data_IF_387176869693
#
_entry.id   IF_387176869693
#
_cell.length_a   1.000
_cell.length_b   1.000
_cell.length_c   1.000
_cell.angle_alpha   90.00
_cell.angle_beta   90.00
_cell.angle_gamma   90.00
#
_symmetry.space_group_name_H-M   'P 1'
#
loop_
_entity.id
_entity.type
_entity.pdbx_description
1 polymer ?
#
# COMPACT_ATOMS: atom_id res chain seq x y z
N UNK A 1 -16.16 18.00 6.79
CA UNK A 1 -15.01 17.67 7.76
C UNK A 1 -13.96 17.83 6.58
N UNK A 2 -13.57 18.71 7.02
CA UNK A 2 -12.06 19.54 5.79
C UNK A 2 -10.95 18.26 6.98
N UNK A 3 -10.49 18.35 5.64
CA UNK A 3 -9.25 17.00 6.01
C UNK A 3 -8.72 17.02 3.88
N UNK A 4 -7.71 16.17 3.97
CA UNK A 4 -6.99 16.21 3.19
C UNK A 4 -5.96 14.28 2.91
N UNK A 5 -5.84 13.62 2.20
CA UNK A 5 -5.03 12.65 2.26
C UNK A 5 -3.58 13.05 1.76
N UNK A 6 -3.24 12.73 2.89
CA UNK A 6 -1.46 12.85 2.53
C UNK A 6 -0.72 11.62 2.35
N UNK A 7 0.07 11.71 0.94
CA UNK A 7 0.82 10.74 0.77
C UNK A 7 2.40 10.68 2.17
N UNK A 8 2.45 9.32 2.30
CA UNK A 8 2.88 9.20 3.77
C UNK A 8 4.46 7.85 2.98
N UNK A 9 3.78 6.81 2.10
CA UNK A 9 4.82 6.13 2.32
C UNK A 9 4.76 5.89 0.10
N UNK A 10 6.04 5.54 -0.23
CA UNK A 10 5.64 5.21 -1.77
C UNK A 10 6.58 4.12 -1.96
N UNK A 11 6.33 2.81 -3.01
CA UNK A 11 7.95 1.72 -3.02
C UNK A 11 6.99 1.14 -4.28
N UNK A 12 8.12 1.63 -5.23
CA UNK A 12 8.08 0.53 -6.18
C UNK A 12 8.38 -1.27 -6.29
N UNK A 13 7.25 -2.23 -6.17
CA UNK A 13 7.28 -3.39 -6.30
C UNK A 13 8.74 -3.96 -6.66
N UNK A 14 9.44 -5.01 -5.68
CA UNK A 14 10.51 -5.91 -6.51
C UNK A 14 10.24 -7.14 -6.40
N UNK A 15 10.69 -7.91 -6.45
CA UNK A 15 10.48 -9.45 -6.50
C UNK A 15 10.31 -9.89 -4.95
N UNK A 16 11.21 -9.43 -4.55
CA UNK A 16 11.37 -9.59 -3.23
C UNK A 16 9.68 -9.20 -2.10
N UNK A 17 9.63 -8.36 -2.58
CA UNK A 17 8.07 -7.96 -1.95
C UNK A 17 7.11 -8.65 -1.91
N UNK A 18 6.89 -9.50 -3.20
CA UNK A 18 6.48 -10.29 -3.69
C UNK A 18 6.31 -11.66 -3.49
N UNK A 19 7.47 -12.20 -2.90
CA UNK A 19 8.17 -13.40 -2.48
C UNK A 19 6.73 -14.27 -1.32
N UNK A 20 6.30 -14.80 -1.39
CA UNK A 20 5.14 -15.68 -0.64
C UNK A 20 6.20 -15.72 0.41
N UNK A 21 7.28 -16.69 0.00
CA UNK A 21 7.88 -17.00 1.91
C UNK A 21 8.49 -15.87 2.49
N UNK A 22 9.22 -15.00 2.04
CA UNK A 22 9.85 -13.75 2.51
C UNK A 22 7.64 -12.92 3.46
N UNK A 23 7.23 -12.93 2.56
CA UNK A 23 5.83 -12.01 3.27
C UNK A 23 6.54 -11.14 3.85
N UNK A 24 6.74 -9.91 3.26
CA UNK A 24 7.38 -8.35 3.56
C UNK A 24 7.11 -7.76 2.36
N UNK A 25 6.83 -6.58 2.32
CA UNK A 25 7.19 -5.36 1.74
C UNK A 25 8.22 -4.64 2.48
N UNK A 26 9.30 -4.11 1.86
CA UNK A 26 10.15 -3.48 2.52
C UNK A 26 9.71 -1.85 1.88
N UNK A 27 9.90 -1.14 2.47
CA UNK A 27 9.64 0.57 2.73
C UNK A 27 10.89 1.22 2.74
N UNK A 28 10.93 2.58 1.88
CA UNK A 28 12.11 3.36 1.74
C UNK A 28 11.89 3.55 2.98
N UNK A 29 13.41 3.92 3.68
CA UNK A 29 13.81 3.89 4.66
C UNK A 29 13.56 5.84 4.95
N UNK A 30 13.63 6.34 3.74
CA UNK A 30 13.43 8.20 4.17
C UNK A 30 11.91 8.23 4.27
N UNK A 31 11.16 7.76 3.92
CA UNK A 31 9.88 7.29 3.66
C UNK A 31 8.94 7.57 4.58
N UNK A 32 9.51 6.38 5.73
CA UNK A 32 9.56 6.02 7.01
C UNK A 32 9.56 6.84 7.87
N UNK A 33 10.87 6.86 7.90
CA UNK A 33 11.69 8.58 8.82
C UNK A 33 11.06 9.50 8.98
N UNK A 34 10.87 10.20 7.64
CA UNK A 34 10.07 11.54 7.50
C UNK A 34 8.81 11.57 7.51
N UNK A 35 8.07 10.76 7.45
CA UNK A 35 6.31 10.52 7.29
C UNK A 35 5.70 9.74 7.97
N UNK A 36 6.22 8.40 8.35
CA UNK A 36 5.10 7.45 8.93
C UNK A 36 5.64 7.76 10.86
N UNK A 37 7.21 7.41 11.00
CA UNK A 37 7.57 7.50 12.24
C UNK A 37 6.39 9.02 12.81
N UNK A 38 6.65 10.25 12.34
CA UNK A 38 6.35 11.25 13.36
C UNK A 38 4.74 11.42 13.30
N UNK A 39 3.96 10.33 12.25
CA UNK A 39 2.25 10.22 12.94
C UNK A 39 1.93 9.33 14.10
N UNK A 40 3.65 8.27 14.35
CA UNK A 40 2.63 7.63 15.59
C UNK A 40 3.12 8.63 17.02
N UNK A 41 1.90 7.71 17.82
CA UNK A 41 2.38 8.15 19.17
C UNK A 41 3.48 7.55 19.41
N UNK A 42 4.03 8.10 20.98
CA UNK A 42 5.60 7.27 21.59
C UNK A 42 5.15 6.10 21.62
N UNK A 43 4.21 5.36 22.27
CA UNK A 43 3.78 3.85 22.61
C UNK A 43 3.93 3.30 21.33
N UNK A 44 3.21 3.40 20.04
CA UNK A 44 3.48 2.94 18.96
C UNK A 44 4.63 3.20 18.14
N UNK A 45 5.38 4.37 18.35
CA UNK A 45 6.87 4.00 18.34
C UNK A 45 7.72 3.25 18.62
N UNK A 46 7.20 3.23 20.38
CA UNK A 46 8.02 2.15 20.65
C UNK A 46 7.49 0.42 20.05
N UNK A 47 6.65 0.51 19.26
CA UNK A 47 5.95 -0.69 19.41
C UNK A 47 6.39 -1.60 17.90
N UNK A 48 6.51 -0.47 17.09
CA UNK A 48 7.43 -0.43 15.26
C UNK A 48 8.87 -0.50 16.19
N UNK A 49 9.73 0.47 16.70
CA UNK A 49 10.71 0.03 16.90
C UNK A 49 11.38 -1.34 17.78
N UNK A 50 10.70 -1.68 18.65
CA UNK A 50 10.92 -3.01 19.33
C UNK A 50 10.47 -4.42 18.02
N UNK A 51 11.71 -5.42 18.72
CA UNK A 51 11.87 -6.54 17.79
C UNK A 51 10.22 -7.51 17.83
N UNK A 52 9.89 -6.98 18.83
CA UNK A 52 8.60 -8.24 19.20
C UNK A 52 7.20 -7.70 18.80
N UNK A 53 6.41 -7.62 17.55
CA UNK A 53 5.23 -7.57 17.38
C UNK A 53 4.62 -6.61 16.12
N UNK A 54 5.47 -5.73 16.60
CA UNK A 54 5.39 -4.41 15.96
C UNK A 54 4.04 -3.51 15.71
N UNK A 55 3.58 -2.60 15.20
CA UNK A 55 2.12 -2.12 15.04
C UNK A 55 1.45 -2.63 14.33
N UNK A 56 0.56 -2.94 14.79
CA UNK A 56 -1.43 -3.26 13.67
C UNK A 56 -1.79 -2.01 13.20
N UNK A 57 -1.64 -1.87 11.92
CA UNK A 57 -2.06 -0.87 10.96
C UNK A 57 -3.25 -1.17 10.25
N UNK A 58 -4.08 -0.38 10.34
CA UNK A 58 -4.82 -0.88 8.91
C UNK A 58 -4.90 -0.19 7.50
N UNK A 59 -4.45 -1.17 6.64
CA UNK A 59 -4.62 -0.70 5.03
C UNK A 59 -5.77 -1.11 4.40
N UNK A 60 -6.52 0.08 4.01
CA UNK A 60 -7.69 0.09 3.30
C UNK A 60 -7.33 0.16 1.26
N UNK A 61 -7.88 -0.38 0.41
CA UNK A 61 -7.44 0.12 -0.69
C UNK A 61 -8.32 1.17 -0.92
N UNK A 62 -8.20 2.62 -2.75
CA UNK A 62 -9.57 2.90 -2.88
C UNK A 62 -10.79 2.03 -3.72
N UNK A 63 -10.72 1.42 -3.96
CA UNK A 63 -11.05 0.10 -4.94
C UNK A 63 -12.04 -1.02 -4.18
N UNK A 64 -11.49 -1.00 -2.69
CA UNK A 64 -12.49 -1.76 -1.95
C UNK A 64 -12.98 -1.68 -0.84
N UNK A 65 -14.16 -1.88 0.11
CA UNK A 65 -14.09 -1.43 1.44
C UNK A 65 -13.75 -2.77 2.49
N UNK A 66 -12.85 -3.35 1.65
CA UNK A 66 -12.34 -4.31 2.59
C UNK A 66 -10.28 -3.43 3.25
N UNK A 67 -10.59 -3.62 4.63
CA UNK A 67 -9.40 -3.15 5.50
C UNK A 67 -8.62 -4.81 5.74
N UNK A 68 -7.06 -4.46 6.04
CA UNK A 68 -6.22 -5.64 5.84
C UNK A 68 -5.77 -4.72 7.14
N UNK A 69 -5.64 -5.79 8.86
CA UNK A 69 -4.34 -5.31 9.45
C UNK A 69 -3.45 -5.90 9.24
N UNK A 70 -2.41 -5.32 8.95
CA UNK A 70 -0.46 -5.37 8.40
C UNK A 70 0.04 -4.79 9.38
N UNK A 71 1.16 -5.41 9.91
CA UNK A 71 2.07 -5.50 10.69
C UNK A 71 3.21 -4.46 10.42
N UNK A 72 3.27 -3.13 11.36
CA UNK A 72 4.47 -2.43 11.16
C UNK A 72 5.65 -2.37 11.89
N UNK A 73 6.92 -2.58 11.29
CA UNK A 73 8.16 -2.49 12.53
C UNK A 73 9.13 -2.53 11.45
N UNK A 74 10.17 -2.13 12.50
CA UNK A 74 11.64 -1.89 12.10
C UNK A 74 11.94 -3.06 12.06
N UNK A 75 12.77 -3.77 11.49
CA UNK A 75 13.68 -5.17 10.96
C UNK A 75 15.04 -4.94 10.79
N UNK A 76 15.37 -4.87 11.87
CA UNK A 76 16.87 -4.97 12.23
C UNK A 76 18.01 -5.52 11.56
N UNK A 77 17.97 -6.73 10.85
CA UNK A 77 18.89 -7.30 9.99
C UNK A 77 19.19 -6.13 8.57
N UNK A 78 18.22 -5.63 8.09
CA UNK A 78 17.82 -4.56 6.65
C UNK A 78 18.03 -3.35 7.16
N UNK A 79 18.06 -2.51 8.86
CA UNK A 79 18.38 -1.35 8.57
C UNK A 79 16.91 -0.69 8.31
N UNK A 80 15.61 -1.37 7.88
CA UNK A 80 14.67 -0.87 7.34
C UNK A 80 12.84 -1.01 8.02
N UNK A 81 12.42 -0.91 7.39
CA UNK A 81 10.90 -0.77 7.83
C UNK A 81 10.14 -1.44 6.87
N UNK A 82 9.54 -2.64 7.26
CA UNK A 82 8.41 -3.73 6.99
C UNK A 82 6.95 -3.61 7.08
N UNK A 83 6.08 -3.83 6.27
CA UNK A 83 4.88 -4.27 6.21
C UNK A 83 4.91 -5.89 6.67
N UNK A 84 3.65 -6.58 7.11
CA UNK A 84 4.18 -7.61 7.37
C UNK A 84 3.03 -8.41 8.24
N UNK A 85 2.86 -9.75 8.09
CA UNK A 85 2.26 -10.75 9.22
C UNK A 85 1.25 -11.39 8.22
N UNK A 86 -0.39 -11.84 8.60
CA UNK A 86 -1.09 -12.25 7.75
C UNK A 86 -2.02 -11.05 7.37
N UNK A 87 -2.20 -10.00 7.87
CA UNK A 87 -2.98 -8.87 6.47
C UNK A 87 -2.06 -8.64 5.44
N UNK A 88 -0.18 -8.88 5.42
CA UNK A 88 -0.06 -8.26 4.35
C UNK A 88 -0.04 -9.59 3.40
N UNK A 89 0.03 -10.53 3.44
CA UNK A 89 -0.21 -12.02 2.76
C UNK A 89 -1.61 -11.89 2.10
N UNK A 90 -2.65 -11.58 3.38
CA UNK A 90 -4.39 -11.71 2.35
C UNK A 90 -4.51 -10.31 1.43
N UNK A 91 -3.75 -9.26 1.82
CA UNK A 91 -4.18 -8.13 0.73
C UNK A 91 -3.55 -8.14 -0.20
N UNK A 92 -1.65 -9.32 0.01
CA UNK A 92 -1.20 -8.98 -1.34
C UNK A 92 -1.88 -10.30 -2.49
N UNK A 93 -2.65 -11.62 -1.50
CA UNK A 93 -3.27 -12.43 -2.45
C UNK A 93 -4.64 -11.92 -2.66
N UNK A 94 -5.07 -11.01 -2.34
CA UNK A 94 -6.45 -10.79 -2.52
C UNK A 94 -5.91 -9.27 -4.22
N UNK A 95 -4.88 -9.06 -4.44
CA UNK A 95 -4.55 -8.07 -5.44
C UNK A 95 -3.58 -8.72 -6.08
N UNK A 96 -3.21 -9.97 -6.39
CA UNK A 96 -2.07 -10.68 -7.07
C UNK A 96 -1.98 -9.89 -8.43
N UNK A 97 -3.26 -9.41 -9.20
CA UNK A 97 -3.04 -9.40 -10.51
C UNK A 97 -2.97 -8.00 -10.97
N UNK A 98 -2.63 -7.39 -9.84
CA UNK A 98 -2.50 -5.67 -9.68
C UNK A 98 -0.84 -5.56 -9.25
N UNK A 99 -0.75 -6.26 -8.68
CA UNK A 99 0.66 -6.35 -7.13
C UNK A 99 1.72 -7.01 -7.87
N UNK A 100 1.98 -6.63 -9.14
CA UNK A 100 3.63 -6.82 -10.00
C UNK A 100 4.34 -5.92 -9.67
N UNK A 101 5.94 -7.23 -10.56
CA UNK A 101 7.23 -5.94 -10.09
C UNK A 101 6.94 -5.04 -10.75
N UNK A 102 7.35 -4.16 -10.69
CA UNK A 102 7.91 -2.57 -11.32
C UNK A 102 6.33 -1.47 -10.88
N UNK A 103 5.18 -2.18 -10.43
CA UNK A 103 3.95 -1.26 -9.85
C UNK A 103 4.64 -0.34 -8.96
N UNK A 104 3.99 0.43 -9.16
CA UNK A 104 4.11 1.85 -7.40
C UNK A 104 2.81 1.30 -6.83
N UNK A 105 3.11 1.24 -5.10
CA UNK A 105 2.28 1.11 -3.97
C UNK A 105 2.78 2.75 -3.34
N UNK A 106 1.47 3.37 -3.49
CA UNK A 106 1.54 4.33 -2.89
C UNK A 106 0.51 4.61 -1.73
N UNK A 107 0.65 5.22 -0.35
CA UNK A 107 0.13 4.75 1.13
C UNK A 107 -0.09 6.62 1.86
N UNK A 108 -1.36 6.87 1.71
CA UNK A 108 -2.06 7.90 2.77
C UNK A 108 -2.61 7.54 3.23
N UNK A 109 -2.71 8.87 4.71
CA UNK A 109 -3.17 9.08 5.02
C UNK A 109 -3.77 10.17 5.57
N UNK A 110 -5.15 9.81 6.04
CA UNK A 110 -6.24 11.24 5.73
C UNK A 110 -5.73 12.39 7.01
N UNK A 111 -5.22 13.39 6.92
CA UNK A 111 -5.54 14.54 7.56
C UNK A 111 -6.66 15.43 8.30
N UNK A 112 -7.08 15.55 8.81
CA UNK A 112 -8.33 16.84 9.38
C UNK A 112 -8.35 16.77 10.63
N UNK A 113 -9.19 18.02 10.73
CA UNK A 113 -9.58 18.89 11.70
C UNK A 113 -9.79 18.12 13.10
N UNK A 114 -10.28 16.74 12.72
CA UNK A 114 -10.98 16.04 14.09
C UNK A 114 -9.83 14.90 14.29
N UNK A 115 -8.74 14.93 13.92
CA UNK A 115 -7.51 14.23 14.55
C UNK A 115 -6.76 14.93 16.58
N UNK A 116 -7.84 15.37 16.33
CA UNK A 116 -7.67 15.81 18.16
C UNK A 116 -8.42 14.30 18.84
N UNK A 117 -8.56 13.27 18.60
CA UNK A 117 -9.05 12.07 19.22
C UNK A 117 -7.95 11.54 20.14
N UNK A 118 -7.46 12.05 20.92
CA UNK A 118 -6.56 11.16 22.13
C UNK A 118 -7.83 9.98 22.35
N UNK A 119 -8.20 9.38 21.65
CA UNK A 119 -8.56 7.95 22.01
C UNK A 119 -7.61 7.08 22.26
N UNK A 120 -7.93 5.49 23.15
CA UNK A 120 -7.21 4.57 23.46
C UNK A 120 -7.06 3.73 22.35
N UNK A 121 -8.16 3.95 22.10
CA UNK A 121 -8.69 3.14 20.86
C UNK A 121 -8.17 3.54 19.44
N UNK A 122 -7.49 4.54 18.89
CA UNK A 122 -7.25 5.07 17.57
C UNK A 122 -5.83 4.12 17.07
N UNK A 123 -6.79 3.45 16.12
CA UNK A 123 -5.44 2.55 15.14
C UNK A 123 -4.93 3.60 14.13
N UNK A 124 -3.75 3.01 13.55
CA UNK A 124 -3.26 4.12 12.38
C UNK A 124 -3.90 3.48 11.33
N UNK A 125 -4.57 4.21 10.29
CA UNK A 125 -5.34 3.56 9.05
C UNK A 125 -4.74 4.20 8.18
N UNK A 126 -4.25 3.21 6.82
CA UNK A 126 -4.07 4.42 5.52
C UNK A 126 -4.65 3.68 4.60
N UNK A 127 -4.72 4.21 3.30
CA UNK A 127 -5.25 3.99 2.48
C UNK A 127 -4.18 4.02 1.35
N UNK A 128 -4.05 2.68 0.08
CA UNK A 128 -3.40 1.93 -0.46
C UNK A 128 -3.74 2.22 -1.89
N UNK A 129 -2.56 3.20 -2.76
CA UNK A 129 -3.36 3.17 -4.15
C UNK A 129 -2.16 2.29 -5.01
N UNK A 130 -2.75 1.59 -6.08
CA UNK A 130 -1.82 0.92 -7.09
C UNK A 130 -1.80 1.82 -8.19
N UNK A 131 -0.31 2.13 -8.58
CA UNK A 131 -0.02 2.89 -9.85
C UNK A 131 0.59 2.10 -10.38
N UNK A 132 -0.18 1.26 -11.70
CA UNK A 132 0.72 0.95 -12.71
C UNK A 132 2.25 1.65 -13.21
N UNK A 133 2.66 0.70 -13.66
CA UNK A 133 4.20 1.29 -14.70
C UNK A 133 3.46 1.53 -15.83
N UNK A 134 4.61 2.01 -16.25
CA UNK A 134 4.43 3.06 -17.24
C UNK A 134 4.25 1.90 -18.44
N UNK A 135 4.96 1.11 -18.70
CA UNK A 135 4.61 -0.22 -19.45
C UNK A 135 3.39 -0.88 -19.15
N UNK A 136 2.61 -0.61 -18.18
CA UNK A 136 1.84 -1.87 -17.99
C UNK A 136 0.61 -0.36 -18.48
N UNK A 137 0.58 0.58 -18.38
CA UNK A 137 -0.33 1.46 -19.12
C UNK A 137 -0.31 1.62 -20.53
N UNK A 138 1.00 1.45 -21.32
CA UNK A 138 1.32 1.03 -22.79
C UNK A 138 0.37 -0.05 -23.20
N UNK A 139 0.33 -1.36 -22.16
CA UNK A 139 0.19 -2.22 -22.71
C UNK A 139 -1.56 -2.19 -22.73
N UNK A 140 -2.16 -1.41 -21.91
CA UNK A 140 -3.71 -1.26 -21.76
C UNK A 140 -4.01 -0.72 -22.76
N UNK A 141 -3.24 0.30 -22.92
CA UNK A 141 -3.84 1.21 -24.17
C UNK A 141 -3.58 0.60 -25.60
N UNK A 142 -2.62 -0.07 -25.67
CA UNK A 142 -2.65 -1.30 -26.90
C UNK A 142 -3.85 -1.90 -26.92
N UNK A 143 -4.22 -2.55 -25.69
CA UNK A 143 -5.50 -3.47 -25.65
C UNK A 143 -6.98 -2.60 -26.11
N UNK A 144 -7.12 -1.45 -25.40
CA UNK A 144 -8.16 -0.99 -26.01
C UNK A 144 -8.27 -0.40 -27.27
N UNK A 145 -7.10 0.26 -27.90
CA UNK A 145 -7.19 -0.11 -29.44
C UNK A 145 -7.32 -1.06 -30.49
N UNK A 146 -7.34 -1.95 -29.91
CA UNK A 146 -7.94 -2.97 -30.57
C UNK A 146 -9.59 -3.29 -30.18
N UNK A 147 -9.92 -3.31 -29.04
CA UNK A 147 -11.70 -2.93 -28.77
C UNK A 147 -12.15 -2.11 -29.76
N UNK A 148 -11.35 -1.07 -29.81
CA UNK A 148 -11.93 0.08 -30.73
C UNK A 148 -11.88 0.03 -31.90
N UNK A 149 -11.21 -0.94 -32.53
CA UNK A 149 -11.02 -1.69 -34.09
C UNK A 149 -12.08 -3.00 -34.32
N UNK A 150 -12.79 -3.33 -33.47
CA UNK A 150 -13.85 -3.99 -33.91
C UNK A 150 -14.18 -3.82 -35.89
N UNK A 151 -14.18 -4.17 -36.52
CA UNK A 151 -14.46 -3.93 -38.13
C UNK A 151 -16.06 -4.13 -38.04
N UNK A 152 -16.89 -3.11 -38.14
CA UNK A 152 -18.41 -2.57 -38.78
C UNK A 152 -18.32 -3.92 -39.96
N UNK A 153 -19.23 -5.18 -38.68
CA UNK A 153 -19.77 -6.25 -40.56
C UNK A 153 -20.33 -5.62 -41.40
N UNK A 154 -19.66 -6.16 -42.28
CA UNK A 154 -20.06 -5.63 -43.88
C UNK A 154 -21.45 -6.62 -44.07
N UNK A 155 -22.28 -5.64 -44.31
CA UNK A 155 -23.64 -5.88 -44.46
C UNK A 155 -23.93 -6.22 -45.82
N UNK A 156 -23.52 -7.46 -46.37
CA UNK A 156 -23.78 -8.12 -47.63
C UNK A 156 -25.08 -8.25 -47.47
N UNK A 157 -26.21 -7.15 -48.78
CA UNK A 157 -27.23 -7.26 -48.81
C UNK A 157 -27.61 -6.37 -50.18
#
# INVERSE_FOLDING_TARGET
MNGEWVLVAEKMLQASDLNTNQNRLLLRRCDAQKRLLPLLRQSELEAVMNSNGGLNIEISTANCDKVFEVQFKHWGSSKGFIFNGRGWRNLRSHFKEMLTEGNILRFYRFRGDGEREEGRDRKLQMRMVVVPSSEMMKAADILVSFRRKRPSAISAG
#
